data_IF_085144265469
#
_entry.id   IF_085144265469
#
_cell.length_a   1.000
_cell.length_b   1.000
_cell.length_c   1.000
_cell.angle_alpha   90.00
_cell.angle_beta   90.00
_cell.angle_gamma   90.00
#
_symmetry.space_group_name_H-M   'P 1'
#
loop_
_entity.id
_entity.type
_entity.pdbx_description
1 polymer ?
#
# COMPACT_ATOMS: atom_id res chain seq x y z
N UNK A 1 36.92 49.33 20.81
CA UNK A 1 37.05 50.92 20.34
C UNK A 1 36.32 50.66 18.98
N UNK A 2 34.74 51.41 18.80
CA UNK A 2 33.85 51.33 17.60
C UNK A 2 34.33 53.08 17.14
N UNK A 3 34.16 53.10 15.65
CA UNK A 3 33.36 54.39 14.90
C UNK A 3 33.13 53.92 13.65
N UNK A 4 31.69 54.51 13.76
CA UNK A 4 31.48 55.30 12.68
C UNK A 4 31.70 55.19 11.42
N UNK A 5 30.90 55.58 10.36
CA UNK A 5 29.40 55.85 9.70
C UNK A 5 28.84 55.33 8.86
N UNK A 6 27.57 55.42 8.62
CA UNK A 6 26.55 55.20 7.32
C UNK A 6 26.17 56.96 7.37
N UNK A 7 25.18 57.63 6.34
CA UNK A 7 24.55 57.00 5.26
C UNK A 7 23.86 57.40 4.21
N UNK A 8 23.26 57.15 3.48
CA UNK A 8 21.79 57.20 2.17
C UNK A 8 22.25 58.40 1.52
N UNK A 9 21.30 58.24 -0.08
CA UNK A 9 20.42 58.56 -0.76
C UNK A 9 19.91 57.91 -1.46
N UNK A 10 18.76 58.04 -2.39
CA UNK A 10 17.69 57.05 -3.33
C UNK A 10 18.28 57.68 -4.67
N UNK A 11 17.86 57.23 -5.81
CA UNK A 11 16.23 56.72 -6.16
C UNK A 11 16.34 56.37 -7.57
N UNK A 12 15.49 55.49 -8.03
CA UNK A 12 14.45 55.16 -8.99
C UNK A 12 15.04 54.95 -10.70
N UNK A 13 15.06 53.85 -11.27
CA UNK A 13 14.42 53.70 -12.57
C UNK A 13 14.20 54.08 -13.84
N UNK A 14 14.80 53.13 -15.01
CA UNK A 14 14.50 52.98 -16.13
C UNK A 14 15.61 52.31 -17.56
N UNK A 15 15.25 51.04 -18.14
CA UNK A 15 14.30 50.39 -19.21
C UNK A 15 15.02 50.53 -20.33
N UNK A 16 15.05 49.47 -20.61
CA UNK A 16 14.92 48.77 -22.43
C UNK A 16 16.65 48.66 -23.09
N UNK A 17 17.65 47.77 -23.17
CA UNK A 17 17.15 46.67 -24.75
C UNK A 17 17.80 47.36 -25.88
N UNK A 18 19.39 46.80 -26.56
CA UNK A 18 19.25 45.95 -27.60
C UNK A 18 20.94 46.45 -28.39
N UNK A 19 21.58 45.50 -28.51
CA UNK A 19 22.12 45.41 -30.14
C UNK A 19 22.79 44.20 -30.23
N UNK A 20 22.63 43.42 -31.67
CA UNK A 20 23.08 42.21 -31.94
C UNK A 20 24.62 42.30 -32.53
N UNK A 21 25.47 41.33 -32.78
CA UNK A 21 26.01 40.90 -33.73
C UNK A 21 27.75 40.86 -33.52
N UNK A 22 28.02 39.61 -34.33
CA UNK A 22 28.64 39.45 -35.89
C UNK A 22 29.19 38.03 -35.69
N UNK A 23 29.06 38.04 -36.42
CA UNK A 23 29.73 36.74 -37.80
C UNK A 23 31.20 35.50 -37.44
N UNK A 24 31.75 34.40 -37.85
CA UNK A 24 30.90 33.92 -39.36
C UNK A 24 31.32 32.44 -39.01
N UNK A 25 30.60 31.42 -40.14
CA UNK A 25 30.90 30.01 -40.72
C UNK A 25 31.96 29.97 -41.16
N UNK A 26 32.43 28.74 -41.46
CA UNK A 26 31.15 27.25 -42.50
C UNK A 26 31.09 25.58 -42.39
N UNK A 27 30.49 25.42 -42.71
CA UNK A 27 29.56 24.39 -43.40
C UNK A 27 30.19 22.84 -43.35
N UNK A 28 30.23 22.15 -42.90
CA UNK A 28 30.12 20.41 -43.91
C UNK A 28 28.90 20.17 -43.39
N UNK A 29 28.12 19.07 -44.06
CA UNK A 29 26.30 18.75 -43.92
C UNK A 29 26.58 17.27 -43.81
N UNK A 30 25.62 16.58 -43.43
CA UNK A 30 24.67 15.61 -43.76
C UNK A 30 23.28 14.85 -42.08
N UNK A 31 22.24 15.28 -42.91
CA UNK A 31 21.30 14.01 -42.05
C UNK A 31 20.66 13.98 -40.52
N UNK A 32 19.74 14.94 -40.29
CA UNK A 32 18.73 15.10 -40.07
C UNK A 32 17.97 13.10 -39.33
N UNK A 33 18.05 13.57 -37.86
CA UNK A 33 16.74 12.87 -37.23
C UNK A 33 16.64 13.83 -36.10
N UNK A 34 15.26 14.39 -36.20
CA UNK A 34 14.60 15.11 -35.61
C UNK A 34 12.89 14.71 -34.43
N UNK A 35 13.56 13.60 -33.16
CA UNK A 35 12.55 13.05 -32.26
C UNK A 35 12.60 13.84 -31.60
N UNK A 36 11.37 15.02 -31.31
CA UNK A 36 10.51 14.92 -30.54
C UNK A 36 9.93 14.80 -29.28
N UNK A 37 10.24 15.72 -28.30
CA UNK A 37 9.78 15.40 -27.00
C UNK A 37 8.75 15.02 -27.08
N UNK A 38 8.05 13.71 -26.28
CA UNK A 38 6.74 13.60 -25.77
C UNK A 38 6.46 13.95 -24.81
N UNK A 39 5.89 14.49 -24.71
CA UNK A 39 5.24 14.95 -22.92
C UNK A 39 4.07 13.65 -22.73
N UNK A 40 4.93 13.00 -21.67
CA UNK A 40 4.17 11.47 -21.11
C UNK A 40 2.70 12.41 -20.52
N UNK A 41 1.47 11.48 -20.94
CA UNK A 41 0.30 12.23 -20.21
C UNK A 41 0.22 11.08 -19.36
N UNK A 42 -0.32 11.09 -18.17
CA UNK A 42 -0.08 10.23 -17.18
C UNK A 42 -1.52 9.28 -17.79
N UNK A 43 -1.10 8.14 -17.57
CA UNK A 43 -1.78 6.96 -18.17
C UNK A 43 -2.76 6.41 -17.05
N UNK A 44 -4.06 6.61 -17.94
CA UNK A 44 -5.51 6.84 -16.79
C UNK A 44 -5.82 5.31 -16.72
N UNK A 45 -4.65 4.40 -15.68
CA UNK A 45 -4.73 2.98 -15.15
C UNK A 45 -6.15 3.23 -14.93
N UNK A 46 -6.75 1.66 -15.68
CA UNK A 46 -8.11 1.48 -15.50
C UNK A 46 -8.18 0.70 -14.50
N UNK A 47 -8.90 2.12 -13.76
CA UNK A 47 -9.51 1.66 -12.31
C UNK A 47 -10.34 0.11 -12.13
N UNK A 48 -10.36 -0.56 -11.43
CA UNK A 48 -10.57 -2.15 -11.09
C UNK A 48 -12.08 -1.47 -10.51
N UNK A 49 -12.80 -1.37 -10.91
CA UNK A 49 -14.61 -1.70 -10.45
C UNK A 49 -14.77 -3.20 -9.64
N UNK A 50 -15.01 -2.49 -8.78
CA UNK A 50 -15.03 -3.78 -8.05
C UNK A 50 -16.66 -3.50 -7.51
N UNK A 51 -17.81 -4.65 -8.08
CA UNK A 51 -18.73 -4.58 -7.59
C UNK A 51 -19.17 -5.40 -6.45
N UNK A 52 -19.45 -4.73 -5.57
CA UNK A 52 -19.54 -4.95 -3.74
C UNK A 52 -21.27 -4.89 -3.76
N UNK A 53 -21.56 -5.80 -2.92
CA UNK A 53 -22.75 -5.95 -2.67
C UNK A 53 -22.55 -6.46 -0.97
N UNK A 54 -23.75 -5.79 -0.19
CA UNK A 54 -23.95 -6.62 0.97
C UNK A 54 -24.72 -7.83 1.02
N UNK A 55 -25.32 -7.86 0.22
CA UNK A 55 -25.74 -9.31 -0.23
C UNK A 55 -25.04 -10.74 -0.22
N UNK A 56 -23.73 -9.92 -0.88
CA UNK A 56 -22.89 -10.88 -1.43
C UNK A 56 -21.90 -11.63 -0.14
N UNK A 57 -21.60 -10.77 0.88
CA UNK A 57 -20.67 -10.61 2.24
C UNK A 57 -21.25 -11.93 2.78
N UNK A 58 -20.72 -12.28 3.02
CA UNK A 58 -20.39 -13.88 3.82
C UNK A 58 -20.00 -13.95 5.34
N UNK A 59 -20.99 -14.64 6.22
CA UNK A 59 -19.98 -15.15 7.47
C UNK A 59 -18.97 -16.62 7.53
N UNK A 60 -19.30 -16.80 5.98
CA UNK A 60 -18.18 -17.96 6.57
C UNK A 60 -17.30 -17.82 5.23
N UNK A 61 -16.08 -18.33 5.08
CA UNK A 61 -15.17 -18.44 3.88
C UNK A 61 -15.26 -19.94 3.51
N UNK A 62 -16.09 -20.02 1.77
CA UNK A 62 -16.26 -21.36 1.89
C UNK A 62 -16.39 -22.44 2.72
N UNK A 63 -16.66 -23.18 3.59
CA UNK A 63 -16.45 -24.51 4.80
C UNK A 63 -16.07 -23.83 6.25
N UNK A 64 -15.29 -22.75 6.20
CA UNK A 64 -14.88 -22.37 7.58
C UNK A 64 -15.35 -21.18 8.17
N UNK A 65 -16.22 -21.07 9.47
CA UNK A 65 -16.98 -20.13 9.73
C UNK A 65 -16.05 -19.19 10.09
N UNK A 66 -16.32 -18.11 10.18
CA UNK A 66 -15.83 -16.69 10.64
C UNK A 66 -16.26 -16.28 11.91
N UNK A 67 -15.21 -15.47 12.65
CA UNK A 67 -15.73 -14.79 13.85
C UNK A 67 -16.83 -13.81 13.44
N UNK A 68 -17.43 -13.50 14.62
CA UNK A 68 -18.58 -12.50 14.30
C UNK A 68 -18.38 -10.66 13.09
N UNK A 69 -17.72 -10.38 13.68
CA UNK A 69 -16.56 -9.21 12.47
C UNK A 69 -16.37 -9.37 11.64
N UNK A 70 -15.77 -10.66 11.33
CA UNK A 70 -15.08 -11.29 10.42
C UNK A 70 -15.97 -11.64 9.04
N UNK A 71 -15.66 -11.36 7.97
CA UNK A 71 -16.39 -11.51 6.56
C UNK A 71 -15.88 -11.85 5.40
N UNK A 72 -16.70 -12.48 4.63
CA UNK A 72 -15.99 -12.97 3.75
C UNK A 72 -17.03 -12.26 2.26
N UNK A 73 -15.96 -11.90 0.96
CA UNK A 73 -16.35 -11.32 -0.07
C UNK A 73 -15.75 -11.61 -1.43
N UNK A 74 -16.14 -12.63 -2.13
CA UNK A 74 -15.12 -13.56 -2.63
C UNK A 74 -14.32 -14.46 -2.05
N UNK A 75 -13.06 -13.68 -2.60
CA UNK A 75 -11.39 -14.31 -2.19
C UNK A 75 -10.57 -13.68 -1.20
N UNK A 76 -11.51 -12.90 -0.80
CA UNK A 76 -11.16 -11.70 0.73
C UNK A 76 -12.33 -11.77 1.62
N UNK A 77 -11.81 -12.59 2.80
CA UNK A 77 -11.62 -12.26 4.43
C UNK A 77 -11.25 -10.88 4.84
N UNK A 78 -12.36 -10.12 5.29
CA UNK A 78 -12.17 -8.75 5.79
C UNK A 78 -12.44 -8.65 7.14
N UNK A 79 -12.09 -7.77 8.37
CA UNK A 79 -12.27 -7.09 9.08
C UNK A 79 -13.16 -5.83 9.12
N UNK A 80 -14.91 -6.17 9.32
CA UNK A 80 -15.78 -5.64 9.19
C UNK A 80 -15.36 -4.14 10.59
N UNK A 81 -16.03 -3.00 9.99
CA UNK A 81 -15.60 -1.84 10.87
C UNK A 81 -15.89 -1.65 12.47
N UNK A 82 -14.50 -1.94 13.44
CA UNK A 82 -14.43 -1.64 14.41
C UNK A 82 -14.88 -0.19 14.92
N UNK A 83 -15.38 -0.03 16.46
CA UNK A 83 -15.65 1.33 17.02
C UNK A 83 -14.19 2.15 16.95
N UNK A 84 -14.90 3.36 16.49
CA UNK A 84 -13.50 4.30 16.63
C UNK A 84 -12.79 4.08 15.03
N UNK A 85 -12.94 3.23 14.26
CA UNK A 85 -12.16 3.52 12.91
C UNK A 85 -12.92 4.48 11.80
N UNK A 86 -12.12 5.59 11.87
CA UNK A 86 -12.74 6.59 10.82
C UNK A 86 -12.13 6.35 9.72
N UNK A 87 -13.08 6.73 8.69
CA UNK A 87 -12.27 6.44 7.07
C UNK A 87 -11.37 8.07 7.14
N UNK A 88 -10.65 8.19 6.33
CA UNK A 88 -9.68 9.29 5.78
C UNK A 88 -9.07 9.63 4.52
N UNK A 89 -8.80 10.45 4.02
CA UNK A 89 -7.76 10.86 3.16
C UNK A 89 -6.64 10.26 3.20
N UNK A 90 -5.79 10.02 4.65
CA UNK A 90 -4.29 9.75 4.52
C UNK A 90 -4.58 7.90 5.02
N UNK A 91 -4.03 7.16 3.95
CA UNK A 91 -3.78 5.43 4.35
C UNK A 91 -2.41 5.42 5.15
N UNK A 92 -2.50 4.83 5.39
CA UNK A 92 -1.29 4.18 6.44
C UNK A 92 -1.49 2.32 6.38
N UNK A 93 -0.79 2.14 5.29
CA UNK A 93 -1.18 0.35 4.84
C UNK A 93 0.14 -0.36 5.14
N UNK A 94 -0.08 -1.30 5.71
CA UNK A 94 0.84 -2.10 5.96
C UNK A 94 0.62 -3.88 5.72
N UNK A 95 1.59 -4.43 5.32
CA UNK A 95 1.86 -5.79 5.05
C UNK A 95 1.71 -6.67 6.71
N UNK A 96 1.07 -7.64 6.88
CA UNK A 96 1.37 -8.57 8.18
C UNK A 96 2.83 -9.47 8.47
N UNK A 97 2.59 -10.07 7.87
CA UNK A 97 3.85 -11.36 7.98
C UNK A 97 5.24 -10.84 7.57
N UNK A 98 6.06 -10.65 8.14
CA UNK A 98 7.58 -10.21 7.76
C UNK A 98 7.13 -8.84 8.04
N UNK A 99 6.25 -7.80 7.73
CA UNK A 99 5.89 -6.65 8.69
C UNK A 99 5.95 -6.01 9.44
N UNK A 100 4.77 -6.29 10.39
CA UNK A 100 4.13 -6.30 12.01
C UNK A 100 4.39 -7.10 12.75
N UNK A 101 4.12 -8.25 12.24
CA UNK A 101 4.83 -9.50 13.06
C UNK A 101 5.75 -10.21 12.51
N UNK A 102 6.13 -10.93 13.43
CA UNK A 102 7.63 -12.17 13.28
C UNK A 102 6.86 -13.24 13.25
N UNK A 103 6.23 -13.66 12.39
CA UNK A 103 5.18 -14.88 12.24
C UNK A 103 6.11 -16.48 12.20
N UNK A 104 6.03 -17.39 13.14
CA UNK A 104 6.53 -18.59 13.13
C UNK A 104 6.09 -19.36 12.09
N UNK A 105 6.87 -19.80 11.25
CA UNK A 105 6.35 -20.54 10.27
C UNK A 105 6.09 -21.86 10.43
N UNK A 106 6.97 -22.11 11.79
CA UNK A 106 6.82 -23.86 12.28
C UNK A 106 5.62 -24.09 13.21
N UNK A 107 5.05 -22.85 13.54
CA UNK A 107 4.32 -22.87 14.75
C UNK A 107 2.70 -22.46 13.92
N UNK A 108 2.22 -23.42 14.35
CA UNK A 108 0.12 -22.99 13.90
C UNK A 108 -0.48 -22.86 14.85
N UNK A 109 -0.86 -21.55 15.48
CA UNK A 109 -1.87 -21.17 16.17
C UNK A 109 -2.24 -19.78 15.90
N UNK A 110 -2.87 -18.85 16.77
CA UNK A 110 -3.43 -17.53 17.31
C UNK A 110 -2.32 -16.81 17.53
N UNK A 111 -1.29 -17.63 18.50
CA UNK A 111 0.09 -17.41 19.25
C UNK A 111 1.35 -17.53 19.06
N UNK A 112 1.60 -17.78 17.20
CA UNK A 112 2.44 -18.41 16.65
C UNK A 112 2.73 -16.67 15.97
N UNK A 113 3.55 -15.83 17.12
CA UNK A 113 4.03 -14.74 16.23
C UNK A 113 4.63 -13.33 17.63
N UNK A 114 5.49 -12.86 17.30
CA UNK A 114 5.88 -11.69 18.30
C UNK A 114 5.94 -10.58 17.40
N UNK A 115 5.98 -9.37 17.73
CA UNK A 115 6.04 -7.58 16.77
C UNK A 115 7.54 -8.60 16.34
N UNK A 116 7.36 -7.40 15.07
CA UNK A 116 8.37 -7.44 14.18
C UNK A 116 9.91 -6.16 14.69
N UNK A 117 9.17 -4.86 15.23
CA UNK A 117 10.06 -4.42 15.77
C UNK A 117 8.97 -3.94 17.04
N UNK A 118 9.86 -3.31 18.25
CA UNK A 118 9.16 -2.93 19.95
C UNK A 118 8.55 -1.75 19.26
N UNK A 119 8.74 -1.01 18.47
CA UNK A 119 8.43 0.30 18.47
C UNK A 119 7.48 0.50 17.67
N UNK A 120 6.68 -0.57 17.06
CA UNK A 120 5.32 -0.54 16.03
C UNK A 120 4.20 -0.33 16.66
N UNK A 121 3.56 -0.43 17.98
CA UNK A 121 2.57 0.01 18.55
C UNK A 121 2.12 1.56 19.03
N UNK A 122 3.79 2.06 19.13
CA UNK A 122 3.69 3.78 19.67
C UNK A 122 4.10 4.22 18.31
N UNK A 123 4.33 3.58 17.22
CA UNK A 123 3.79 4.54 15.74
C UNK A 123 3.07 4.56 14.92
N UNK A 124 2.17 2.70 15.09
CA UNK A 124 0.73 3.08 14.49
C UNK A 124 -0.17 4.01 15.78
N UNK A 125 0.19 4.22 16.97
CA UNK A 125 -0.44 5.24 17.64
C UNK A 125 -0.53 6.41 17.52
N UNK A 126 0.75 6.76 17.04
CA UNK A 126 1.00 8.52 16.42
C UNK A 126 0.59 8.64 14.98
N UNK A 127 0.49 7.74 14.29
CA UNK A 127 0.29 7.65 12.81
C UNK A 127 -1.74 7.43 13.06
N UNK A 128 -2.44 6.68 14.16
CA UNK A 128 -3.47 6.97 14.01
C UNK A 128 -4.12 8.11 14.81
N UNK A 129 -3.42 8.83 15.52
CA UNK A 129 -3.30 10.25 15.84
C UNK A 129 -3.25 11.50 15.35
N UNK A 130 -2.49 11.09 14.25
CA UNK A 130 -2.31 12.44 12.78
C UNK A 130 -3.28 12.00 12.01
N UNK A 131 -4.39 11.03 12.56
CA UNK A 131 -5.36 11.01 11.42
C UNK A 131 -5.13 10.03 9.97
N UNK A 132 -4.40 9.17 10.09
CA UNK A 132 -4.32 8.15 8.96
C UNK A 132 -5.16 7.27 9.80
N UNK A 133 -6.11 6.74 8.60
CA UNK A 133 -6.91 5.02 8.87
C UNK A 133 -5.49 4.04 8.29
N UNK A 134 -5.37 3.21 9.28
CA UNK A 134 -4.45 2.52 9.68
C UNK A 134 -5.09 0.95 8.69
N UNK A 135 -4.91 0.54 7.80
CA UNK A 135 -5.10 -0.91 7.43
C UNK A 135 -3.93 -1.79 6.98
N UNK A 136 -4.56 -3.06 7.52
CA UNK A 136 -3.70 -4.27 7.08
C UNK A 136 -3.97 -4.84 5.73
N UNK A 137 -3.26 -5.26 4.17
CA UNK A 137 -3.37 -5.91 3.26
C UNK A 137 -2.26 -7.37 3.04
N UNK A 138 -2.88 -8.75 3.55
CA UNK A 138 -2.16 -9.35 3.91
C UNK A 138 -2.26 -10.76 2.75
N UNK A 139 -1.49 -11.56 2.13
CA UNK A 139 -1.85 -12.54 1.58
C UNK A 139 -1.59 -14.00 2.00
N UNK A 140 -2.44 -14.25 2.37
CA UNK A 140 -2.55 -16.13 3.07
C UNK A 140 -3.80 -17.16 2.12
N UNK A 141 -2.66 -17.66 1.19
CA UNK A 141 -2.87 -18.71 0.27
C UNK A 141 -3.39 -19.92 0.72
N UNK A 142 -2.79 -20.28 2.26
CA UNK A 142 -3.02 -21.52 2.55
C UNK A 142 -5.02 -21.09 3.30
N UNK A 143 -5.19 -20.76 3.66
CA UNK A 143 -6.61 -20.96 3.45
C UNK A 143 -7.31 -21.86 2.68
N UNK A 144 -7.40 -21.08 1.46
CA UNK A 144 -7.65 -22.07 -0.15
C UNK A 144 -7.07 -23.00 -0.24
N UNK A 145 -5.95 -23.12 -0.15
CA UNK A 145 -4.98 -24.36 -0.23
C UNK A 145 -5.12 -25.52 0.66
N UNK A 146 -5.21 -25.15 1.79
CA UNK A 146 -5.36 -25.99 2.55
C UNK A 146 -6.93 -26.66 3.29
N UNK A 147 -7.58 -27.02 1.97
CA UNK A 147 -8.88 -27.37 1.81
C UNK A 147 -9.54 -28.15 3.79
N UNK A 148 -8.81 -29.45 3.87
CA UNK A 148 -9.21 -30.42 4.69
C UNK A 148 -8.82 -29.92 6.33
N UNK A 149 -8.03 -28.30 6.23
CA UNK A 149 -7.72 -28.16 7.43
C UNK A 149 -8.00 -26.03 7.74
N UNK A 150 -9.07 -26.31 6.70
CA UNK A 150 -9.72 -24.63 5.94
C UNK A 150 -9.92 -23.95 7.47
N UNK A 151 -10.47 -24.15 7.96
CA UNK A 151 -10.67 -23.39 9.89
C UNK A 151 -9.52 -23.24 10.18
N UNK A 152 -8.41 -24.44 10.35
CA UNK A 152 -7.67 -24.36 11.04
C UNK A 152 -6.65 -22.90 10.90
N UNK A 153 -6.58 -23.05 9.51
CA UNK A 153 -5.62 -22.12 9.03
C UNK A 153 -6.40 -20.18 9.14
N UNK A 154 -7.62 -20.02 9.04
CA UNK A 154 -8.58 -19.15 9.09
C UNK A 154 -8.27 -19.19 10.64
N UNK A 155 -8.64 -19.88 11.83
CA UNK A 155 -8.24 -19.25 12.77
C UNK A 155 -6.91 -19.23 13.13
N UNK A 156 -5.65 -19.58 12.84
CA UNK A 156 -4.49 -19.22 13.67
C UNK A 156 -4.37 -17.53 12.92
N UNK A 157 -4.77 -17.57 11.35
CA UNK A 157 -4.36 -16.34 10.65
C UNK A 157 -5.51 -14.97 11.46
N UNK A 158 -6.64 -15.29 11.87
CA UNK A 158 -7.97 -14.36 12.02
C UNK A 158 -7.05 -13.88 13.77
N UNK A 159 -6.92 -15.22 14.60
CA UNK A 159 -6.89 -14.92 15.82
C UNK A 159 -4.91 -13.75 16.10
N UNK A 160 -4.22 -14.35 15.09
CA UNK A 160 -2.99 -13.58 15.17
C UNK A 160 -3.11 -12.01 15.01
N UNK A 161 -3.73 -11.94 13.83
CA UNK A 161 -4.60 -10.49 13.66
C UNK A 161 -5.17 -9.75 14.95
N UNK A 162 -6.09 -10.66 15.22
CA UNK A 162 -6.85 -9.82 16.37
C UNK A 162 -6.15 -9.61 17.88
N UNK A 163 -5.51 -11.10 18.47
CA UNK A 163 -4.19 -10.62 18.92
C UNK A 163 -3.18 -9.36 19.02
N UNK A 164 -2.65 -9.08 17.37
CA UNK A 164 -2.00 -8.00 16.71
C UNK A 164 -2.87 -6.72 17.66
N UNK A 165 -4.21 -6.59 16.83
CA UNK A 165 -4.85 -5.11 17.12
C UNK A 165 -4.97 -4.98 18.78
N UNK A 166 -5.29 -5.74 19.27
CA UNK A 166 -5.64 -6.13 20.95
C UNK A 166 -4.37 -5.38 21.84
N UNK A 167 -3.01 -5.55 21.34
CA UNK A 167 -1.70 -5.21 21.17
C UNK A 167 -1.00 -3.65 20.84
N UNK A 168 -1.86 -3.50 19.82
CA UNK A 168 -1.26 -1.87 19.39
C UNK A 168 -2.51 -0.97 19.96
N UNK A 169 -3.75 -1.15 20.12
CA UNK A 169 -4.59 -0.68 21.06
C UNK A 169 -5.05 0.61 20.19
N UNK A 170 -5.36 0.58 19.06
CA UNK A 170 -5.66 1.32 18.10
C UNK A 170 -6.63 0.58 17.26
N UNK A 171 -7.98 1.24 16.01
CA UNK A 171 -8.50 0.58 15.44
C UNK A 171 -7.71 0.10 13.96
N UNK A 172 -7.41 -0.62 13.48
CA UNK A 172 -7.18 -1.17 12.07
C UNK A 172 -8.17 -2.19 10.85
N UNK A 173 -8.22 -1.41 10.64
CA UNK A 173 -8.76 -2.19 9.44
C UNK A 173 -8.20 -3.10 8.66
N UNK A 174 -8.57 -4.68 7.86
CA UNK A 174 -7.86 -5.88 7.76
C UNK A 174 -8.95 -6.68 6.82
N UNK A 175 -7.97 -7.17 5.20
CA UNK A 175 -8.34 -7.84 4.24
C UNK A 175 -7.33 -8.29 4.13
N UNK A 176 -7.29 -9.86 3.73
CA UNK A 176 -6.98 -11.36 4.07
C UNK A 176 -7.10 -11.42 2.17
N UNK A 177 -6.30 -11.19 1.66
CA UNK A 177 -6.47 -12.24 0.32
C UNK A 177 -6.06 -13.40 0.30
N UNK A 178 -6.81 -14.66 0.55
CA UNK A 178 -6.71 -15.90 0.62
C UNK A 178 -6.79 -16.79 -0.51
N UNK A 179 -7.40 -16.03 -1.77
CA UNK A 179 -7.40 -16.76 -3.41
C UNK A 179 -5.78 -17.03 -3.76
N UNK A 180 -5.70 -17.67 -4.93
CA UNK A 180 -4.27 -18.47 -5.54
C UNK A 180 -4.42 -17.61 -6.70
N UNK A 181 -2.99 -17.66 -7.15
CA UNK A 181 -2.57 -16.99 -8.56
C UNK A 181 -2.61 -17.65 -9.20
N UNK A 182 -2.41 -18.17 -10.69
CA UNK A 182 -2.27 -19.19 -11.40
C UNK A 182 -0.45 -19.54 -10.85
N UNK A 183 -0.56 -21.24 -11.49
CA UNK A 183 0.83 -22.05 -10.80
C UNK A 183 1.50 -21.68 -12.58
N UNK A 184 2.28 -21.29 -12.77
CA UNK A 184 3.21 -21.46 -13.76
C UNK A 184 3.29 -22.82 -14.75
N UNK A 185 2.60 -22.56 -15.66
CA UNK A 185 3.00 -24.01 -16.23
C UNK A 185 1.28 -24.98 -16.15
N UNK A 186 0.88 -24.80 -15.87
CA UNK A 186 -0.53 -26.08 -16.05
C UNK A 186 -1.13 -25.60 -17.01
N UNK A 187 -1.77 -25.87 -18.07
CA UNK A 187 -2.57 -25.63 -19.40
C UNK A 187 -4.04 -24.86 -18.87
N UNK A 188 -4.50 -24.98 -17.41
CA UNK A 188 -5.86 -24.51 -17.18
C UNK A 188 -5.29 -23.16 -16.71
N UNK A 189 -4.91 -22.10 -17.66
CA UNK A 189 -4.62 -20.57 -16.98
C UNK A 189 -6.25 -19.84 -16.10
N UNK A 190 -6.11 -20.22 -14.73
CA UNK A 190 -7.14 -19.33 -13.97
C UNK A 190 -6.42 -18.44 -14.01
N UNK A 191 -7.48 -17.10 -14.06
CA UNK A 191 -6.73 -15.96 -14.03
C UNK A 191 -5.99 -15.94 -12.55
N UNK A 192 -5.16 -14.90 -12.05
CA UNK A 192 -5.05 -14.47 -11.14
C UNK A 192 -6.04 -13.81 -10.37
N UNK A 193 -5.87 -14.63 -9.09
CA UNK A 193 -6.82 -13.77 -8.06
C UNK A 193 -6.67 -12.36 -8.01
N UNK A 194 -7.43 -11.28 -8.37
CA UNK A 194 -7.33 -9.98 -7.89
C UNK A 194 -7.59 -9.74 -6.78
N UNK A 195 -7.24 -10.20 -6.18
CA UNK A 195 -6.82 -9.43 -4.61
C UNK A 195 -5.86 -10.14 -3.86
N UNK A 196 -5.24 -10.82 -4.60
CA UNK A 196 -4.11 -11.39 -4.04
C UNK A 196 -2.33 -10.34 -4.37
N UNK A 197 -1.69 -9.99 -3.79
CA UNK A 197 -0.97 -9.10 -4.07
C UNK A 197 0.31 -9.86 -4.62
N UNK A 198 0.25 -8.93 -5.86
CA UNK A 198 0.70 -7.72 -6.18
C UNK A 198 -0.38 -6.64 -6.76
N UNK A 199 -1.58 -7.58 -7.34
CA UNK A 199 -2.47 -7.07 -7.85
C UNK A 199 -3.22 -6.17 -6.72
N UNK A 200 -4.02 -4.64 -6.97
CA UNK A 200 -4.68 -3.87 -6.40
C UNK A 200 -5.66 -3.98 -5.89
N UNK A 201 -6.79 -5.42 -6.09
CA UNK A 201 -7.93 -5.28 -5.39
C UNK A 201 -8.15 -5.02 -4.35
N UNK A 202 -7.50 -5.45 -3.44
CA UNK A 202 -7.80 -5.37 -2.01
C UNK A 202 -7.97 -3.81 -1.54
N UNK A 203 -6.69 -3.00 -1.89
CA UNK A 203 -6.85 -1.57 -2.08
C UNK A 203 -8.47 -1.06 -2.63
N UNK A 204 -8.39 -1.13 -4.03
CA UNK A 204 -9.69 -0.97 -4.43
C UNK A 204 -10.95 -0.68 -3.46
N UNK A 205 -10.99 -2.51 -3.26
CA UNK A 205 -11.83 -2.63 -1.98
C UNK A 205 -12.50 -2.10 -1.02
N UNK A 206 -11.15 -1.42 -0.68
CA UNK A 206 -10.82 -0.97 0.77
C UNK A 206 -11.66 1.03 0.37
N UNK A 207 -11.06 1.57 -0.62
CA UNK A 207 -11.50 2.89 -1.30
C UNK A 207 -12.58 2.96 -1.51
N UNK A 208 -13.24 2.25 -3.07
CA UNK A 208 -14.59 2.11 -3.32
C UNK A 208 -15.58 2.06 -2.01
N UNK A 209 -15.45 0.96 -1.32
CA UNK A 209 -16.69 0.65 -0.57
C UNK A 209 -16.19 1.13 0.99
N UNK A 210 -15.29 0.77 1.26
CA UNK A 210 -14.77 0.76 2.62
C UNK A 210 -14.47 2.26 3.21
N UNK A 211 -14.39 3.37 2.57
CA UNK A 211 -13.12 4.72 2.65
C UNK A 211 -14.33 5.92 2.98
N UNK A 212 -15.92 5.67 2.88
CA UNK A 212 -16.89 6.73 3.11
C UNK A 212 -16.78 7.66 1.71
N UNK A 213 -16.18 7.11 0.45
CA UNK A 213 -16.34 8.13 -0.21
C UNK A 213 -15.31 8.97 0.11
N UNK A 214 -14.41 9.11 0.56
CA UNK A 214 -13.33 10.38 0.99
C UNK A 214 -12.07 9.42 -0.01
N UNK A 215 -11.75 10.94 -1.06
CA UNK A 215 -10.42 10.87 -1.88
C UNK A 215 -9.28 10.85 -1.23
N UNK A 216 -8.69 9.64 -1.48
CA UNK A 216 -7.24 9.21 -0.76
C UNK A 216 -6.52 10.13 -1.08
N UNK A 217 -5.40 11.19 -0.28
CA UNK A 217 -4.45 11.72 -0.42
C UNK A 217 -3.18 10.82 -1.05
N UNK A 218 -2.60 10.35 -2.14
CA UNK A 218 -1.69 9.61 -2.61
C UNK A 218 -0.26 9.96 -2.10
N UNK A 219 -0.12 11.33 -2.04
CA UNK A 219 0.95 12.16 -1.61
C UNK A 219 1.43 11.72 -0.19
N UNK A 220 -0.09 11.78 0.49
CA UNK A 220 0.07 11.59 2.59
C UNK A 220 0.21 10.32 2.35
N UNK A 221 -0.75 9.03 1.89
CA UNK A 221 -0.28 7.86 1.75
C UNK A 221 1.04 6.85 1.55
N UNK A 222 0.96 6.00 2.27
CA UNK A 222 1.95 5.01 1.85
C UNK A 222 1.74 3.45 2.30
N UNK A 223 2.63 2.60 1.56
CA UNK A 223 2.63 1.15 2.28
C UNK A 223 4.10 0.58 2.79
N UNK A 224 3.86 -0.53 3.85
CA UNK A 224 4.84 -0.85 4.22
C UNK A 224 4.77 -2.40 3.77
N UNK A 225 6.10 -3.00 3.60
CA UNK A 225 5.76 -4.61 3.46
C UNK A 225 7.33 -5.10 3.52
N UNK A 226 7.74 -6.15 3.32
CA UNK A 226 8.94 -6.70 3.23
C UNK A 226 8.93 -7.50 2.44
N UNK A 227 8.38 -7.73 1.17
CA UNK A 227 8.21 -8.20 -0.45
C UNK A 227 8.79 -7.46 -0.85
N UNK A 228 9.95 -6.46 -0.83
CA UNK A 228 10.42 -5.40 -1.29
C UNK A 228 11.36 -5.98 -2.92
N UNK A 229 11.21 -6.89 -2.87
CA UNK A 229 12.11 -7.29 -4.60
C UNK A 229 13.63 -7.41 -4.41
N UNK A 230 14.27 -7.34 -2.94
CA UNK A 230 15.43 -7.40 -2.83
C UNK A 230 16.05 -8.81 -2.83
N UNK A 231 17.11 -9.00 -3.11
CA UNK A 231 17.45 -10.12 -3.34
C UNK A 231 17.59 -11.40 -2.34
N UNK A 232 16.98 -11.17 -0.88
CA UNK A 232 16.76 -11.93 0.36
C UNK A 232 15.35 -12.21 0.24
N UNK A 233 14.69 -11.42 -0.73
CA UNK A 233 13.33 -11.63 -0.10
C UNK A 233 12.44 -12.55 -0.87
N UNK A 234 11.61 -12.68 -0.16
CA UNK A 234 10.79 -14.10 -0.73
C UNK A 234 9.71 -13.41 -2.10
N UNK A 235 9.73 -12.85 -2.04
CA UNK A 235 9.04 -11.95 -3.58
C UNK A 235 8.97 -10.53 -3.36
N UNK A 236 8.14 -9.94 -4.34
CA UNK A 236 8.66 -8.59 -4.82
C UNK A 236 7.01 -8.20 -4.85
N UNK A 237 6.05 -8.60 -4.10
CA UNK A 237 4.93 -8.63 -3.85
C UNK A 237 4.36 -7.23 -3.50
N UNK A 238 4.98 -6.87 -2.60
CA UNK A 238 4.21 -5.28 -1.77
C UNK A 238 5.01 -4.12 -2.57
N UNK A 239 6.08 -4.40 -2.95
CA UNK A 239 6.69 -3.21 -3.74
C UNK A 239 5.69 -3.11 -4.72
N UNK A 240 5.32 -4.29 -5.72
CA UNK A 240 4.87 -4.29 -6.89
C UNK A 240 3.09 -3.46 -6.36
N UNK A 241 2.67 -4.21 -5.01
CA UNK A 241 1.25 -3.41 -4.94
C UNK A 241 1.17 -2.20 -4.70
N UNK A 242 2.07 -1.33 -4.72
CA UNK A 242 2.69 -0.08 -4.08
C UNK A 242 2.38 0.38 -5.42
N UNK A 243 3.90 0.29 -6.09
CA UNK A 243 3.31 0.59 -7.63
C UNK A 243 2.35 0.72 -8.29
N UNK A 244 1.45 -0.72 -8.28
CA UNK A 244 0.20 -0.78 -8.86
C UNK A 244 -0.82 0.52 -8.81
N UNK A 245 -0.46 0.59 -7.40
CA UNK A 245 -2.47 1.30 -7.11
C UNK A 245 -1.40 2.89 -6.98
N UNK A 246 0.05 3.46 -6.74
CA UNK A 246 0.82 4.58 -7.01
C UNK A 246 1.28 5.39 -5.46
N UNK A 247 1.13 4.27 -4.41
CA UNK A 247 1.72 4.99 -3.33
C UNK A 247 2.98 4.82 -2.78
N UNK A 248 3.63 5.62 -2.10
CA UNK A 248 5.01 5.58 -1.70
C UNK A 248 5.18 4.12 -1.05
N UNK A 249 6.17 3.64 -0.88
CA UNK A 249 6.76 2.60 -0.51
C UNK A 249 7.94 2.37 0.83
N UNK A 250 7.46 1.76 1.87
CA UNK A 250 9.07 1.82 2.65
C UNK A 250 9.33 0.20 3.13
N UNK A 251 10.37 0.01 3.26
CA UNK A 251 10.46 -1.58 4.22
C UNK A 251 10.44 -1.29 5.49
N UNK A 252 10.25 -2.04 6.50
CA UNK A 252 9.86 -2.08 7.76
C UNK A 252 11.06 -2.06 8.45
N UNK A 253 12.17 -2.18 8.15
CA UNK A 253 13.65 -1.99 8.64
C UNK A 253 13.79 -0.97 8.63
N UNK A 254 13.48 0.00 7.77
CA UNK A 254 13.63 1.18 8.00
C UNK A 254 12.49 2.22 8.40
N UNK A 255 11.44 1.92 8.06
CA UNK A 255 10.18 2.42 8.56
C UNK A 255 10.05 2.41 10.12
N UNK A 256 10.11 0.89 10.65
CA UNK A 256 10.02 0.63 12.01
C UNK A 256 11.07 1.21 12.97
N UNK A 257 12.47 0.91 12.64
CA UNK A 257 13.87 1.40 13.06
C UNK A 257 13.63 2.76 14.40
#
# INVERSE_FOLDING_TARGET
MEAFHAPNDKSEEKVLNAIEDVQNEPQETEEHDSKRFKLCTPDIKAVVNIKFSVSDVKSNYRDATLLPKWKAFQTVIFLERDDGLYDSSKIAAFDFDGCLANTDVKRVGENAWSLMHSSIPDKLQSLYNDGYKLVIFTNESNIERWKNKRQVAVDSKIGRLNNFIEKVKVPVQVYIACGVGSKSGKADKKEDDPFRKPKPGMWHLMEQHFNSGIAIDMDQSFYVGDAAGRESDHSDADIKFAEAIGLKFYVPEEYFA
#
